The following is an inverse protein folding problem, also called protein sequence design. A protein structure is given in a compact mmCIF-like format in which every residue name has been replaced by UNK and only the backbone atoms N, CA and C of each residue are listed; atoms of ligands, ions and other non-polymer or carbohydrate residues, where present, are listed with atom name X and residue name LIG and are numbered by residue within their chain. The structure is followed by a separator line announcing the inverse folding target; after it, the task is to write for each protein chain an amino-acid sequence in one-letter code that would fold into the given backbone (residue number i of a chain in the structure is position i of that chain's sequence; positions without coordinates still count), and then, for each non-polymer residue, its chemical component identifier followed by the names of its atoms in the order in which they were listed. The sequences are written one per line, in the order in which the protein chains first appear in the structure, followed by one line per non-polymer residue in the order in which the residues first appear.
data_IF_628807482301
#
_entry.id   IF_628807482301
#
_cell.length_a   1.000
_cell.length_b   1.000
_cell.length_c   1.000
_cell.angle_alpha   90.00
_cell.angle_beta   90.00
_cell.angle_gamma   90.00
#
_symmetry.space_group_name_H-M   'P 1'
#
loop_
_entity.id
_entity.type
_entity.pdbx_description
1 polymer ?
#
# COMPACT_ATOMS: atom_id res chain seq x y z
N UNK A 1 14.56 5.56 -18.65
CA UNK A 1 14.94 3.38 -18.78
C UNK A 1 13.89 3.51 -18.04
N UNK A 2 12.87 2.29 -18.35
CA UNK A 2 12.21 1.50 -17.58
C UNK A 2 13.28 0.49 -16.67
N UNK A 3 13.02 0.44 -15.65
CA UNK A 3 13.63 -0.32 -14.29
C UNK A 3 12.56 -1.76 -14.12
N UNK A 4 13.04 -2.74 -14.82
CA UNK A 4 12.12 -3.69 -13.79
C UNK A 4 12.87 -4.54 -12.65
N UNK A 5 12.52 -3.46 -12.11
CA UNK A 5 13.54 -4.14 -11.18
C UNK A 5 12.68 -4.91 -10.31
N UNK A 6 13.38 -6.07 -9.32
CA UNK A 6 12.52 -7.28 -8.32
C UNK A 6 12.14 -6.63 -7.17
N UNK A 7 11.62 -6.58 -6.80
CA UNK A 7 11.33 -5.70 -5.29
C UNK A 7 10.37 -6.75 -4.59
N UNK A 8 11.05 -7.46 -2.99
CA UNK A 8 10.47 -7.69 -1.94
C UNK A 8 9.61 -6.97 -1.26
N UNK A 9 8.53 -7.68 0.06
CA UNK A 9 7.97 -7.33 1.09
C UNK A 9 7.64 -8.43 1.93
N UNK A 10 7.16 -7.83 3.12
CA UNK A 10 6.76 -9.34 3.87
C UNK A 10 6.47 -8.46 5.43
N UNK A 11 4.86 -9.32 6.33
CA UNK A 11 4.66 -8.11 7.18
C UNK A 11 6.10 -8.71 8.15
N UNK A 12 5.47 -7.98 9.98
CA UNK A 12 6.48 -7.54 10.62
C UNK A 12 6.80 -9.01 10.98
N UNK A 13 6.12 -9.87 11.37
CA UNK A 13 6.33 -11.73 11.80
C UNK A 13 6.97 -12.37 10.53
N UNK A 14 6.90 -11.78 8.98
CA UNK A 14 7.73 -12.54 8.40
C UNK A 14 6.81 -14.21 7.45
N UNK A 15 5.37 -14.13 8.24
CA UNK A 15 4.56 -15.06 7.92
C UNK A 15 3.74 -15.03 6.44
N UNK A 16 3.73 -13.78 6.04
CA UNK A 16 3.47 -13.50 5.06
C UNK A 16 4.33 -12.52 3.74
N UNK A 17 4.72 -12.89 2.97
CA UNK A 17 5.73 -12.42 1.92
C UNK A 17 5.73 -12.13 0.49
N UNK A 18 5.76 -11.47 -0.24
CA UNK A 18 5.47 -11.61 -1.73
C UNK A 18 6.55 -10.69 -2.10
N UNK A 19 6.71 -10.78 -3.91
CA UNK A 19 7.70 -10.10 -4.68
C UNK A 19 6.47 -9.14 -5.36
N UNK A 20 7.22 -8.26 -6.21
CA UNK A 20 6.76 -7.37 -7.29
C UNK A 20 8.02 -7.09 -7.99
N UNK A 21 7.37 -6.85 -9.87
CA UNK A 21 8.52 -6.64 -10.68
C UNK A 21 7.96 -5.43 -10.82
N UNK A 22 9.26 -4.12 -11.61
CA UNK A 22 8.97 -3.18 -12.08
C UNK A 22 8.54 -3.27 -13.25
N UNK A 23 7.78 -2.13 -14.07
CA UNK A 23 8.21 -1.00 -13.50
C UNK A 23 6.95 -0.53 -12.36
N UNK A 24 7.55 0.43 -11.94
CA UNK A 24 6.34 1.01 -10.36
C UNK A 24 6.19 2.22 -10.67
N UNK A 25 4.83 2.45 -11.74
CA UNK A 25 4.75 3.80 -11.94
C UNK A 25 3.63 4.56 -11.09
N UNK A 26 3.40 3.85 -10.04
CA UNK A 26 2.44 5.10 -9.27
C UNK A 26 2.90 4.38 -7.77
N UNK A 27 2.98 5.95 -6.86
CA UNK A 27 3.69 5.62 -5.69
C UNK A 27 2.24 6.61 -4.53
N UNK A 28 1.10 6.39 -4.84
CA UNK A 28 0.38 6.96 -3.61
C UNK A 28 0.28 7.41 -1.82
N UNK A 29 -0.01 8.41 -1.82
CA UNK A 29 0.15 8.96 -0.01
C UNK A 29 -1.35 9.43 0.07
N UNK A 30 -2.24 8.47 0.65
CA UNK A 30 -3.75 9.05 0.89
C UNK A 30 -4.31 9.62 2.10
N UNK A 31 -4.92 10.05 2.13
CA UNK A 31 -4.78 11.13 3.79
C UNK A 31 -6.67 10.69 4.00
N UNK A 32 -7.83 10.12 3.53
CA UNK A 32 -8.73 9.74 3.43
C UNK A 32 -9.08 9.21 4.25
N UNK A 33 -10.32 9.51 5.49
CA UNK A 33 -10.42 8.79 6.73
C UNK A 33 -10.31 7.19 6.38
N UNK A 34 -10.85 6.25 5.67
CA UNK A 34 -10.70 5.22 5.95
C UNK A 34 -9.36 4.80 5.75
N UNK A 35 -8.18 5.60 5.20
CA UNK A 35 -6.80 5.03 5.36
C UNK A 35 -6.09 6.05 6.03
N UNK A 36 -6.70 6.77 6.81
CA UNK A 36 -6.14 6.71 8.25
C UNK A 36 -6.61 6.38 9.30
N UNK A 37 -7.40 5.36 9.57
CA UNK A 37 -8.08 4.61 10.36
C UNK A 37 -7.63 3.07 10.59
N UNK A 38 -6.77 2.95 9.25
CA UNK A 38 -6.53 1.68 8.69
C UNK A 38 -5.11 1.41 9.41
N UNK A 39 -4.58 2.68 9.43
CA UNK A 39 -2.88 2.79 9.43
C UNK A 39 -2.73 3.30 10.51
N UNK A 40 -3.42 4.06 11.52
CA UNK A 40 -3.11 4.79 12.71
C UNK A 40 -2.47 5.76 12.47
N UNK A 41 -2.15 6.51 10.94
CA UNK A 41 -1.37 7.70 10.57
C UNK A 41 -2.20 8.65 9.99
N UNK A 42 -1.75 9.58 9.72
CA UNK A 42 -1.92 11.07 8.82
C UNK A 42 -2.28 10.52 7.77
N UNK A 43 -1.71 9.47 6.84
CA UNK A 43 -1.74 9.21 5.49
C UNK A 43 -1.68 7.57 5.95
N UNK A 44 -1.97 6.76 4.52
CA UNK A 44 -1.64 5.65 3.70
C UNK A 44 -0.53 5.49 2.71
N UNK A 45 0.33 5.00 2.85
CA UNK A 45 1.42 4.88 2.03
C UNK A 45 1.44 3.68 0.91
N UNK A 46 0.99 3.53 -0.49
CA UNK A 46 0.51 2.37 -1.12
C UNK A 46 1.01 2.66 -2.27
N UNK A 47 2.58 1.67 -3.04
CA UNK A 47 2.61 1.35 -4.43
C UNK A 47 1.33 0.85 -4.93
N UNK A 48 1.06 0.93 -6.72
CA UNK A 48 0.32 0.20 -7.06
C UNK A 48 0.89 -0.38 -8.32
N UNK A 49 0.58 -1.74 -8.02
CA UNK A 49 1.44 -2.58 -9.10
C UNK A 49 0.39 -3.01 -10.34
N UNK A 50 0.15 -3.74 -11.23
CA UNK A 50 -0.93 -4.87 -11.87
C UNK A 50 -0.47 -5.98 -11.26
N UNK A 51 -1.26 -6.84 -11.73
CA UNK A 51 -2.20 -7.99 -11.20
C UNK A 51 -0.44 -9.03 -11.24
N UNK A 52 -0.21 -8.34 -12.92
CA UNK A 52 0.75 -9.83 -13.51
C UNK A 52 2.42 -9.43 -13.12
N UNK A 53 2.18 -8.28 -12.21
CA UNK A 53 3.69 -7.62 -12.03
C UNK A 53 3.22 -8.46 -10.60
N UNK A 54 2.92 -8.79 -9.62
CA UNK A 54 2.74 -9.07 -8.37
C UNK A 54 2.69 -10.75 -8.17
N UNK A 55 3.04 -11.31 -6.76
CA UNK A 55 3.84 -12.68 -6.45
C UNK A 55 3.07 -12.88 -4.92
N UNK A 56 2.38 -13.73 -4.96
CA UNK A 56 2.54 -13.94 -3.45
C UNK A 56 3.83 -15.40 -3.36
N UNK A 57 4.74 -14.86 -2.41
CA UNK A 57 5.67 -16.01 -1.74
C UNK A 57 5.38 -17.02 -0.68
N UNK A 58 4.64 -16.65 0.69
CA UNK A 58 4.57 -17.32 1.34
C UNK A 58 3.31 -16.43 2.22
N UNK A 59 2.07 -17.74 2.63
CA UNK A 59 1.02 -16.94 3.85
C UNK A 59 0.10 -16.42 3.91
N UNK A 60 -0.03 -16.98 2.31
CA UNK A 60 -1.62 -16.11 1.76
C UNK A 60 -2.88 -16.76 2.78
N UNK A 61 -2.94 -17.69 3.08
CA UNK A 61 -3.69 -18.17 3.50
C UNK A 61 -3.51 -18.16 5.17
N UNK A 62 -2.68 -16.96 5.55
CA UNK A 62 -2.58 -16.36 6.62
C UNK A 62 -2.97 -14.92 6.74
N UNK A 63 -3.71 -14.46 6.04
CA UNK A 63 -4.32 -13.20 5.13
C UNK A 63 -5.97 -13.29 5.83
N UNK A 64 -5.98 -11.74 6.65
CA UNK A 64 -7.13 -11.54 7.28
C UNK A 64 -7.47 -10.73 6.44
N UNK A 65 -9.05 -10.27 5.63
CA UNK A 65 -9.71 -9.83 4.77
C UNK A 65 -11.09 -8.57 5.60
N UNK A 66 -11.13 -7.83 5.31
CA UNK A 66 -12.11 -6.81 6.05
C UNK A 66 -12.45 -6.09 4.83
N UNK A 67 -13.76 -6.19 4.48
CA UNK A 67 -14.46 -5.58 3.26
C UNK A 67 -14.66 -4.20 4.17
N UNK A 68 -14.36 -2.70 3.53
CA UNK A 68 -14.30 -1.69 3.45
C UNK A 68 -16.11 -0.92 3.85
N UNK A 69 -16.46 0.07 4.41
CA UNK A 69 -17.86 0.57 4.52
C UNK A 69 -17.93 0.69 3.16
N UNK A 70 -19.09 0.76 2.60
CA UNK A 70 -19.52 1.08 1.26
C UNK A 70 -19.79 2.93 1.47
N UNK A 71 -19.64 3.31 0.05
CA UNK A 71 -19.63 2.93 -0.73
C UNK A 71 -18.45 2.45 -1.64
N UNK A 72 -17.10 2.15 -0.14
CA UNK A 72 -15.60 1.99 -0.87
C UNK A 72 -15.99 0.48 -1.58
N UNK A 73 -14.69 0.46 -2.46
CA UNK A 73 -14.65 -1.06 -3.12
C UNK A 73 -13.10 -1.56 -2.27
N UNK A 74 -12.85 -1.39 -1.91
CA UNK A 74 -11.38 -1.74 -1.13
C UNK A 74 -11.82 -2.41 0.28
N UNK A 75 -11.05 -3.41 -0.01
CA UNK A 75 -10.74 -4.79 1.15
C UNK A 75 -9.41 -4.41 1.72
N UNK A 76 -8.99 -4.09 2.72
CA UNK A 76 -8.37 -4.49 3.82
C UNK A 76 -7.69 -5.45 3.94
N UNK A 77 -6.77 -5.79 3.58
CA UNK A 77 -5.59 -6.91 4.33
C UNK A 77 -4.57 -7.43 5.32
N UNK A 78 -4.65 -7.78 6.02
CA UNK A 78 -3.77 -7.94 6.90
C UNK A 78 -3.05 -9.30 7.66
N UNK A 79 -1.95 -9.12 8.11
CA UNK A 79 -1.84 -10.71 9.00
C UNK A 79 -2.59 -11.31 10.02
N UNK A 80 -2.47 -11.98 9.66
CA UNK A 80 -3.31 -12.76 11.42
C UNK A 80 -2.75 -12.99 12.16
N UNK A 81 -1.49 -13.08 12.28
CA UNK A 81 -0.35 -13.33 13.25
C UNK A 81 -0.31 -12.03 13.79
N UNK A 82 0.91 -10.75 12.84
CA UNK A 82 0.98 -10.02 13.94
C UNK A 82 0.27 -8.56 12.78
N UNK A 83 -0.74 -8.32 12.17
CA UNK A 83 -1.72 -7.47 11.87
C UNK A 83 -0.91 -6.65 11.39
N UNK A 84 0.01 -6.78 10.56
CA UNK A 84 0.43 -6.18 9.40
C UNK A 84 -0.17 -5.72 8.64
N UNK A 85 -0.26 -5.01 7.69
CA UNK A 85 -0.80 -4.80 6.40
C UNK A 85 -0.39 -5.03 5.49
N UNK A 86 -0.78 -5.64 4.29
CA UNK A 86 -0.33 -6.46 3.78
C UNK A 86 -0.61 -6.23 2.26
N UNK A 87 -0.54 -6.38 1.18
CA UNK A 87 -1.05 -6.33 -0.54
C UNK A 87 -2.37 -6.64 -0.75
N UNK A 88 -3.17 -5.88 -0.90
CA UNK A 88 -4.45 -6.28 -1.74
C UNK A 88 -4.50 -5.68 -3.43
N UNK A 89 -5.90 -7.04 -3.20
CA UNK A 89 -6.33 -6.39 -4.96
C UNK A 89 -7.60 -4.98 -4.63
N UNK A 90 -7.12 -4.33 -5.65
CA UNK A 90 -7.84 -3.12 -5.74
C UNK A 90 -8.84 -3.18 -6.71
N UNK A 91 -10.06 -2.77 -6.47
CA UNK A 91 -10.87 -2.17 -7.64
C UNK A 91 -11.58 -3.32 -8.09
N UNK A 92 -12.58 -3.30 -8.61
CA UNK A 92 -13.64 -4.32 -9.09
C UNK A 92 -12.70 -4.81 -10.78
N UNK A 93 -12.03 -4.57 -11.64
CA UNK A 93 -11.48 -5.42 -12.40
C UNK A 93 -10.02 -6.07 -11.73
N UNK A 94 -10.16 -6.13 -10.20
CA UNK A 94 -8.96 -6.79 -10.07
C UNK A 94 -8.09 -7.00 -10.76
N UNK A 95 -7.11 -6.04 -11.29
CA UNK A 95 -6.65 -6.00 -12.18
C UNK A 95 -5.08 -5.36 -11.58
N UNK A 96 -5.44 -4.10 -10.27
CA UNK A 96 -4.79 -3.42 -9.30
C UNK A 96 -4.24 -4.58 -8.29
N UNK A 97 -2.65 -4.31 -7.70
CA UNK A 97 -2.43 -4.54 -6.29
C UNK A 97 -1.93 -3.31 -5.87
N UNK A 98 -2.79 -3.11 -4.50
CA UNK A 98 -1.92 -1.94 -3.63
C UNK A 98 -1.32 -2.02 -2.54
N UNK A 99 0.04 -2.33 -2.84
CA UNK A 99 1.32 -2.50 -1.91
C UNK A 99 1.50 -1.42 -0.51
N UNK A 100 1.61 -1.89 0.68
CA UNK A 100 1.91 -1.23 1.88
C UNK A 100 3.32 -0.63 1.50
N UNK A 101 3.96 0.42 1.27
CA UNK A 101 5.19 0.49 0.72
C UNK A 101 5.88 0.70 2.41
N UNK A 102 5.38 1.05 3.15
CA UNK A 102 6.15 0.56 4.36
C UNK A 102 6.52 -1.23 4.64
N UNK A 103 6.12 -1.93 4.59
CA UNK A 103 6.40 -3.11 3.76
C UNK A 103 7.21 -3.85 2.86
N UNK A 104 7.80 -3.23 2.27
CA UNK A 104 8.63 -3.30 1.19
C UNK A 104 9.77 -3.27 1.74
N UNK A 105 10.60 -4.24 1.40
CA UNK A 105 12.33 -4.37 1.85
C UNK A 105 12.91 -3.46 0.99
N UNK A 106 12.97 -3.28 0.12
CA UNK A 106 13.75 -2.23 -0.88
C UNK A 106 12.76 -1.02 -0.90
N UNK A 107 13.49 -0.12 -1.31
CA UNK A 107 12.89 1.13 -1.48
C UNK A 107 12.82 1.52 -3.49
N UNK A 108 11.31 1.83 -3.49
CA UNK A 108 11.19 2.07 -5.46
C UNK A 108 11.70 3.20 -5.41
N UNK A 109 12.42 3.43 -6.84
CA UNK A 109 12.73 4.80 -7.20
C UNK A 109 11.35 5.27 -8.04
N UNK A 110 10.74 5.45 -7.00
CA UNK A 110 9.43 6.76 -7.89
C UNK A 110 9.10 7.40 -6.67
N UNK A 111 8.82 8.91 -6.65
CA UNK A 111 8.32 10.21 -5.87
C UNK A 111 6.95 9.57 -5.61
N UNK A 112 6.47 9.81 -4.17
CA UNK A 112 5.36 9.49 -3.96
C UNK A 112 4.26 11.08 -4.64
N UNK A 113 2.98 10.86 -4.93
CA UNK A 113 2.59 11.57 -5.18
C UNK A 113 1.05 11.35 -4.13
N UNK A 114 0.48 12.68 -3.88
CA UNK A 114 -0.30 13.00 -2.95
C UNK A 114 -1.74 12.92 -3.60
N UNK A 115 -2.28 11.32 -3.09
CA UNK A 115 -3.95 11.44 -3.50
C UNK A 115 -5.01 11.76 -2.68
N UNK A 116 -6.27 11.40 -2.82
CA UNK A 116 -7.28 11.59 -1.57
C UNK A 116 -7.01 12.71 -0.47
N UNK A 117 -6.86 13.60 -1.11
CA UNK A 117 -6.38 14.88 -0.35
C UNK A 117 -7.37 15.36 0.67
N UNK A 118 -7.23 15.36 1.90
CA UNK A 118 -8.83 16.13 2.66
C UNK A 118 -7.67 17.31 3.58
N UNK A 119 -8.53 18.09 3.82
CA UNK A 119 -8.01 19.23 4.31
C UNK A 119 -8.40 19.66 5.74
N UNK A 120 -7.75 18.03 6.86
CA UNK A 120 -8.12 18.33 7.86
C UNK A 120 -7.58 18.26 9.10
N UNK A 121 -6.26 18.26 8.37
CA UNK A 121 -4.78 18.10 9.52
C UNK A 121 -4.06 19.42 9.36
N UNK A 122 -3.31 20.13 10.07
CA UNK A 122 -2.53 21.08 10.17
C UNK A 122 -1.00 20.72 9.47
N UNK A 123 -0.95 19.59 10.72
CA UNK A 123 0.18 19.13 10.67
C UNK A 123 0.58 18.74 9.55
N UNK A 124 -0.38 17.93 8.64
CA UNK A 124 0.01 17.12 7.40
C UNK A 124 0.53 18.45 6.41
N UNK A 125 -0.11 19.38 6.45
CA UNK A 125 0.42 20.33 5.47
C UNK A 125 1.74 21.10 6.01
N UNK A 126 2.31 20.81 7.45
CA UNK A 126 3.55 21.24 7.55
C UNK A 126 4.34 20.46 6.98
N UNK A 127 4.09 19.11 7.12
CA UNK A 127 4.88 17.69 6.92
C UNK A 127 4.63 18.05 5.13
N UNK A 128 3.64 18.36 4.41
CA UNK A 128 3.99 18.16 3.31
C UNK A 128 4.64 19.01 2.77
N UNK A 129 5.30 20.01 3.54
CA UNK A 129 6.59 21.29 3.56
C UNK A 129 7.30 20.80 3.91
N UNK A 130 7.95 20.32 4.74
CA UNK A 130 9.11 19.71 5.66
C UNK A 130 9.65 18.79 4.52
N UNK A 131 8.81 18.14 3.73
CA UNK A 131 9.37 16.53 2.94
C UNK A 131 9.31 17.83 1.45
N UNK A 132 9.44 19.27 1.06
CA UNK A 132 9.33 20.14 0.30
C UNK A 132 8.55 20.06 -1.23
N UNK A 133 7.42 19.32 -0.87
CA UNK A 133 6.35 19.11 -1.70
C UNK A 133 5.19 20.36 -1.63
#
# INVERSE_FOLDING_TARGET
MTTYKKLSGECLCGNVSWSMTGPFDFFGLCQCSLCRKLTGSGFASNLFVKFDQFQWISGKQNIFDFDMPKPSNFISASCKSCGSRVPRIFGRSKKMVLIPYGSTVDVPEIQPTLVCYEDHTKWFTNLKKAIGN
#
